data_IF_795365241223
#
_entry.id   IF_795365241223
#
_cell.length_a   1.000
_cell.length_b   1.000
_cell.length_c   1.000
_cell.angle_alpha   90.00
_cell.angle_beta   90.00
_cell.angle_gamma   90.00
#
_symmetry.space_group_name_H-M   'P 1'
#
loop_
_entity.id
_entity.type
_entity.pdbx_description
1 polymer ?
#
# COMPACT_ATOMS: atom_id res chain seq x y z
N UNK A 1 19.22 0.31 -24.62
CA UNK A 1 19.22 1.00 -23.72
C UNK A 1 17.63 0.48 -23.43
N UNK A 2 16.81 0.12 -24.41
CA UNK A 2 14.98 -0.05 -24.01
C UNK A 2 14.80 -1.37 -23.60
N UNK A 3 15.70 -1.96 -23.36
CA UNK A 3 15.51 -3.94 -23.20
C UNK A 3 14.60 -4.02 -21.35
N UNK A 4 14.32 -2.92 -20.84
CA UNK A 4 13.76 -3.08 -19.50
C UNK A 4 12.54 -2.16 -19.67
N UNK A 5 12.10 -1.33 -20.90
CA UNK A 5 10.90 -0.84 -20.82
C UNK A 5 10.26 -1.78 -21.53
N UNK A 6 8.34 -1.19 -20.58
CA UNK A 6 7.51 -1.70 -20.62
C UNK A 6 7.21 -1.54 -22.09
N UNK A 7 5.96 -2.23 -22.95
CA UNK A 7 5.50 -2.07 -24.00
C UNK A 7 4.91 -0.15 -23.94
N UNK A 8 4.40 -0.07 -23.23
CA UNK A 8 3.26 1.09 -22.99
C UNK A 8 4.67 2.35 -22.86
N UNK A 9 6.16 1.90 -22.70
CA UNK A 9 7.05 2.86 -22.04
C UNK A 9 7.72 3.18 -23.47
N UNK A 10 7.70 1.88 -24.25
CA UNK A 10 8.24 2.02 -25.73
C UNK A 10 7.67 2.82 -26.79
N UNK A 11 6.10 2.94 -26.43
CA UNK A 11 5.35 3.49 -27.26
C UNK A 11 5.54 4.75 -27.29
N UNK A 12 5.44 5.07 -25.10
CA UNK A 12 5.68 6.89 -25.33
C UNK A 12 6.85 7.38 -25.96
N UNK A 13 7.98 7.08 -25.69
CA UNK A 13 9.36 7.12 -26.77
C UNK A 13 8.72 7.38 -28.30
N UNK A 14 8.20 6.44 -28.85
CA UNK A 14 7.91 6.93 -29.94
C UNK A 14 6.67 8.00 -30.55
N UNK A 15 5.47 8.04 -29.27
CA UNK A 15 4.67 9.14 -29.44
C UNK A 15 5.88 10.53 -29.27
N UNK A 16 6.77 10.46 -28.68
CA UNK A 16 7.53 11.72 -28.36
C UNK A 16 8.41 11.84 -29.45
N UNK A 17 8.89 11.28 -30.22
CA UNK A 17 9.08 11.36 -31.29
C UNK A 17 8.63 11.64 -32.64
N UNK A 18 7.28 11.43 -32.73
CA UNK A 18 5.92 12.12 -33.43
C UNK A 18 5.67 13.50 -32.79
N UNK A 19 5.84 14.00 -31.79
CA UNK A 19 5.56 15.35 -31.17
C UNK A 19 6.43 16.43 -31.80
N UNK A 20 7.62 15.30 -31.47
CA UNK A 20 8.87 16.29 -32.07
C UNK A 20 8.48 16.65 -33.16
N UNK A 21 8.11 15.51 -34.30
CA UNK A 21 7.99 15.88 -36.01
C UNK A 21 7.21 16.95 -35.76
N UNK A 22 5.64 17.04 -35.24
CA UNK A 22 4.67 17.75 -35.26
C UNK A 22 4.86 19.06 -35.02
N UNK A 23 6.00 19.12 -33.70
CA UNK A 23 6.54 20.99 -33.81
C UNK A 23 7.46 20.98 -34.45
N UNK A 24 8.18 19.87 -35.48
CA UNK A 24 9.09 20.23 -36.56
C UNK A 24 10.68 20.65 -35.78
N UNK A 25 10.99 19.75 -34.59
CA UNK A 25 11.77 20.00 -33.98
C UNK A 25 12.59 18.67 -34.46
N UNK A 26 14.11 19.01 -34.57
CA UNK A 26 15.28 18.39 -35.00
C UNK A 26 16.04 17.93 -33.42
N UNK A 27 14.89 17.45 -32.67
CA UNK A 27 15.75 17.05 -31.04
C UNK A 27 14.28 16.38 -30.24
N UNK A 28 14.64 15.38 -29.86
CA UNK A 28 13.85 14.91 -28.48
C UNK A 28 13.86 15.72 -27.21
N UNK A 29 13.07 16.90 -27.10
CA UNK A 29 12.94 17.22 -25.66
C UNK A 29 12.44 16.46 -24.51
N UNK A 30 12.48 16.96 -23.22
CA UNK A 30 11.45 16.84 -21.94
C UNK A 30 10.40 17.05 -21.98
N UNK A 31 9.44 17.86 -22.99
CA UNK A 31 8.33 18.21 -23.50
C UNK A 31 7.89 17.00 -24.56
N UNK A 32 8.36 16.98 -25.52
CA UNK A 32 8.07 15.72 -26.15
C UNK A 32 7.70 14.85 -25.24
N UNK A 33 8.90 13.75 -24.50
CA UNK A 33 8.23 12.83 -23.41
C UNK A 33 6.92 13.44 -22.63
N UNK A 34 6.89 14.65 -22.26
CA UNK A 34 5.75 14.97 -21.32
C UNK A 34 4.37 14.90 -22.69
N UNK A 35 4.22 15.01 -23.48
CA UNK A 35 3.42 15.00 -24.92
C UNK A 35 2.95 13.63 -25.11
N UNK A 36 4.43 12.92 -25.36
CA UNK A 36 4.07 11.29 -25.43
C UNK A 36 3.73 10.72 -24.32
N UNK A 37 3.72 11.03 -23.18
CA UNK A 37 3.22 10.36 -21.78
C UNK A 37 1.97 10.63 -21.43
N UNK A 38 1.28 11.92 -22.20
CA UNK A 38 -0.03 12.08 -22.02
C UNK A 38 -0.66 11.59 -23.26
N UNK A 39 -0.01 11.38 -24.59
CA UNK A 39 -0.68 10.30 -25.71
C UNK A 39 -1.10 9.07 -25.31
N UNK A 40 -0.16 8.28 -24.90
CA UNK A 40 -0.71 7.06 -24.16
C UNK A 40 -1.10 7.04 -22.88
N UNK A 41 -2.59 7.57 -23.08
CA UNK A 41 -3.90 7.62 -22.49
C UNK A 41 -4.22 6.70 -21.44
N UNK A 42 -4.06 5.34 -21.50
CA UNK A 42 -4.13 4.16 -21.02
C UNK A 42 -2.92 4.04 -19.81
N UNK A 43 -2.21 4.97 -19.98
CA UNK A 43 -0.43 4.64 -19.21
C UNK A 43 -0.55 5.43 -17.79
N UNK A 44 -0.24 4.85 -16.43
CA UNK A 44 -0.40 5.31 -15.30
C UNK A 44 -0.22 6.89 -15.65
N UNK A 45 0.97 7.11 -16.15
CA UNK A 45 1.31 8.56 -16.32
C UNK A 45 0.39 9.17 -16.78
N UNK A 46 -0.31 9.14 -18.27
CA UNK A 46 -1.29 9.68 -18.42
C UNK A 46 -2.28 10.35 -17.52
N UNK A 47 -2.64 8.77 -17.04
CA UNK A 47 -3.93 8.47 -16.01
C UNK A 47 -3.80 9.70 -14.48
N UNK A 48 -2.35 9.63 -14.18
CA UNK A 48 -1.67 10.78 -13.24
C UNK A 48 -1.87 12.43 -13.54
N UNK A 49 -1.72 12.67 -14.58
CA UNK A 49 -1.52 13.68 -15.08
C UNK A 49 -3.03 14.45 -15.45
N UNK A 50 -3.96 13.70 -15.91
CA UNK A 50 -5.28 14.19 -15.84
C UNK A 50 -5.91 14.44 -14.34
N UNK A 51 -5.74 13.60 -13.65
CA UNK A 51 -5.92 14.08 -12.02
C UNK A 51 -5.51 14.87 -11.39
N UNK A 52 -4.66 15.44 -12.25
CA UNK A 52 -4.08 16.73 -11.82
C UNK A 52 -4.77 17.91 -12.57
N UNK A 53 -5.75 17.68 -13.42
CA UNK A 53 -6.29 18.48 -14.87
C UNK A 53 -5.46 19.11 -16.18
N UNK A 54 -3.94 18.35 -15.96
CA UNK A 54 -3.76 18.25 -17.35
C UNK A 54 -3.53 17.58 -18.23
N UNK A 55 -4.35 18.33 -19.22
CA UNK A 55 -4.58 17.47 -20.82
C UNK A 55 -3.65 17.54 -21.94
N UNK A 56 -3.84 17.11 -22.81
CA UNK A 56 -3.13 16.75 -23.66
C UNK A 56 -2.87 18.48 -24.57
N UNK A 57 -3.68 18.60 -24.67
CA UNK A 57 -4.08 20.58 -25.74
C UNK A 57 -3.88 21.46 -25.15
N UNK A 58 -3.76 21.32 -23.55
CA UNK A 58 -3.49 22.36 -23.01
C UNK A 58 -1.91 22.21 -22.93
N UNK A 59 -1.44 21.40 -22.83
CA UNK A 59 0.08 20.90 -22.81
C UNK A 59 0.69 21.24 -23.85
N UNK A 60 0.21 21.08 -25.14
CA UNK A 60 0.80 21.19 -26.44
C UNK A 60 0.38 22.84 -26.35
N UNK A 61 -0.51 23.80 -26.63
CA UNK A 61 -0.45 25.45 -26.21
C UNK A 61 1.04 25.95 -25.96
N UNK A 62 0.95 25.23 -24.36
CA UNK A 62 1.80 25.29 -23.43
C UNK A 62 3.11 25.46 -24.20
N UNK A 63 3.66 23.82 -24.73
CA UNK A 63 5.29 24.17 -25.62
C UNK A 63 4.69 24.68 -26.50
N UNK A 64 4.02 25.07 -27.44
CA UNK A 64 4.08 25.95 -28.46
C UNK A 64 4.44 27.49 -28.12
N UNK A 65 3.83 28.24 -27.15
CA UNK A 65 4.20 29.17 -26.28
C UNK A 65 5.65 29.16 -26.02
N UNK A 66 6.00 28.21 -25.34
CA UNK A 66 7.63 28.10 -25.01
C UNK A 66 8.69 27.82 -25.79
N UNK A 67 8.67 27.19 -27.01
CA UNK A 67 9.62 26.97 -28.27
C UNK A 67 9.21 26.88 -29.15
N UNK A 68 7.89 26.79 -29.40
CA UNK A 68 7.14 27.39 -31.42
C UNK A 68 7.21 26.04 -32.06
N UNK A 69 7.15 26.45 -33.14
CA UNK A 69 7.46 25.36 -34.39
C UNK A 69 8.87 25.67 -34.80
N UNK A 70 9.56 24.68 -34.84
CA UNK A 70 11.01 24.47 -35.88
C UNK A 70 10.97 24.76 -37.47
N UNK A 71 11.68 24.15 -38.51
CA UNK A 71 11.76 24.45 -39.57
C UNK A 71 11.64 22.89 -39.90
N UNK A 72 10.75 23.40 -41.12
CA UNK A 72 10.09 22.31 -42.09
C UNK A 72 11.14 21.21 -42.74
N UNK A 73 10.99 20.02 -42.31
CA UNK A 73 11.49 18.88 -42.90
C UNK A 73 12.78 18.07 -41.82
N UNK A 74 13.38 18.77 -40.96
CA UNK A 74 14.19 18.22 -40.55
C UNK A 74 13.87 16.55 -39.23
N UNK A 75 12.95 16.81 -38.88
CA UNK A 75 12.31 16.09 -38.30
C UNK A 75 12.46 14.08 -38.20
N UNK A 76 13.20 13.69 -39.47
CA UNK A 76 13.25 11.98 -39.61
C UNK A 76 13.95 11.01 -38.44
N UNK A 77 15.30 11.55 -38.19
CA UNK A 77 15.22 11.16 -36.82
C UNK A 77 16.42 12.01 -35.80
N UNK A 78 14.98 12.66 -35.12
CA UNK A 78 15.75 13.48 -34.11
C UNK A 78 16.35 13.11 -32.79
N UNK A 79 17.58 13.14 -32.44
CA UNK A 79 18.38 12.79 -31.28
C UNK A 79 17.35 12.98 -30.15
N UNK A 80 17.91 12.50 -28.92
CA UNK A 80 17.33 13.20 -27.33
C UNK A 80 18.40 13.80 -26.73
N UNK A 81 18.16 14.84 -26.70
CA UNK A 81 18.55 16.21 -25.68
C UNK A 81 19.58 15.73 -24.39
N UNK A 82 20.65 16.11 -23.97
CA UNK A 82 21.08 15.80 -23.07
C UNK A 82 19.87 15.52 -21.66
N UNK A 83 18.82 16.25 -21.96
CA UNK A 83 17.92 16.84 -20.63
C UNK A 83 17.24 15.14 -20.50
N UNK A 84 16.73 14.99 -21.80
CA UNK A 84 15.31 13.80 -21.68
C UNK A 84 16.23 12.60 -21.79
N UNK A 85 17.42 12.52 -22.09
CA UNK A 85 18.17 11.18 -21.43
C UNK A 85 18.89 11.34 -20.35
N UNK A 86 18.50 12.39 -19.20
CA UNK A 86 18.86 12.40 -17.69
C UNK A 86 17.31 12.14 -17.59
N UNK A 87 15.99 12.32 -17.80
CA UNK A 87 14.86 12.21 -17.63
C UNK A 87 14.98 10.06 -17.92
N UNK A 88 14.76 9.66 -18.58
CA UNK A 88 15.29 8.19 -18.68
C UNK A 88 16.10 7.73 -17.93
N UNK A 89 17.75 7.99 -17.55
CA UNK A 89 17.91 7.65 -16.18
C UNK A 89 17.41 7.69 -14.77
N UNK A 90 16.66 8.92 -14.89
CA UNK A 90 15.94 8.99 -13.49
C UNK A 90 14.88 8.20 -13.37
N UNK A 91 14.17 8.25 -14.75
CA UNK A 91 12.99 6.81 -14.67
C UNK A 91 13.18 5.28 -14.36
N UNK A 92 14.88 5.10 -14.31
CA UNK A 92 15.71 3.65 -14.12
C UNK A 92 15.96 3.96 -12.59
N UNK A 93 16.12 5.07 -12.51
CA UNK A 93 16.44 5.08 -10.43
C UNK A 93 15.21 4.89 -10.21
N UNK A 94 14.08 5.82 -10.14
CA UNK A 94 12.27 5.70 -9.59
C UNK A 94 12.32 4.19 -9.55
N UNK A 95 12.36 3.19 -10.73
CA UNK A 95 11.93 1.86 -10.84
C UNK A 95 12.48 1.31 -9.67
N UNK A 96 14.09 1.41 -9.78
CA UNK A 96 14.64 0.58 -8.63
C UNK A 96 13.99 1.07 -7.52
N UNK A 97 13.86 2.10 -6.99
CA UNK A 97 13.52 2.73 -5.53
C UNK A 97 11.97 2.45 -5.57
N UNK A 98 11.20 2.12 -6.09
CA UNK A 98 10.26 1.44 -6.01
C UNK A 98 9.61 -0.11 -6.15
N UNK A 99 10.96 -0.41 -6.28
CA UNK A 99 11.84 -2.42 -6.35
C UNK A 99 10.78 -2.58 -7.65
N UNK A 100 10.78 -2.40 -8.96
CA UNK A 100 10.36 -2.24 -10.04
C UNK A 100 11.81 -2.98 -11.05
N UNK A 101 11.46 -4.08 -11.40
CA UNK A 101 12.99 -4.50 -12.37
C UNK A 101 12.18 -3.54 -13.67
N UNK A 102 11.18 -3.34 -14.23
CA UNK A 102 11.12 -2.60 -15.80
C UNK A 102 10.79 -1.65 -15.57
N UNK A 103 10.65 -0.22 -16.41
CA UNK A 103 10.45 0.84 -16.80
C UNK A 103 9.07 1.18 -17.33
N UNK A 104 7.86 1.28 -16.70
CA UNK A 104 6.94 1.66 -17.11
C UNK A 104 6.99 3.38 -17.33
N UNK A 105 5.52 3.63 -17.66
CA UNK A 105 4.90 5.79 -18.17
C UNK A 105 5.25 6.08 -16.54
N UNK A 106 4.90 5.34 -16.02
CA UNK A 106 4.69 6.11 -14.15
C UNK A 106 6.55 6.60 -13.79
N UNK A 107 7.42 5.42 -14.27
CA UNK A 107 8.89 6.21 -13.93
C UNK A 107 9.40 7.23 -14.57
N UNK A 108 8.70 7.20 -16.43
CA UNK A 108 9.54 8.41 -16.93
C UNK A 108 9.19 9.35 -16.15
N UNK A 109 7.32 9.65 -16.31
CA UNK A 109 6.77 10.45 -15.66
C UNK A 109 7.91 11.31 -14.03
N UNK A 110 7.93 10.20 -13.15
CA UNK A 110 8.53 10.31 -12.59
C UNK A 110 10.11 11.24 -12.30
N UNK A 111 10.73 10.19 -13.42
CA UNK A 111 12.03 10.85 -13.83
C UNK A 111 12.14 12.42 -14.62
N UNK A 112 11.13 12.56 -15.14
CA UNK A 112 10.50 13.39 -15.88
C UNK A 112 10.19 15.17 -14.94
N UNK A 113 9.27 14.85 -13.73
CA UNK A 113 9.65 15.74 -12.94
C UNK A 113 10.60 15.59 -11.89
N UNK A 114 11.61 14.99 -11.52
CA UNK A 114 12.56 15.34 -10.77
C UNK A 114 13.53 16.53 -12.06
N UNK A 115 13.04 16.20 -13.01
CA UNK A 115 14.23 16.82 -14.14
C UNK A 115 13.52 18.67 -13.68
N UNK A 116 13.89 19.12 -13.08
CA UNK A 116 13.10 20.28 -12.56
C UNK A 116 13.81 21.40 -13.58
N UNK A 117 14.34 21.23 -14.80
CA UNK A 117 15.04 22.55 -15.14
C UNK A 117 14.43 22.42 -16.85
N UNK A 118 14.18 21.42 -17.39
CA UNK A 118 13.65 21.45 -18.32
C UNK A 118 12.41 22.04 -19.12
N UNK A 119 12.20 22.15 -20.43
CA UNK A 119 10.83 22.85 -21.05
C UNK A 119 9.36 22.15 -20.26
N UNK A 120 9.44 20.66 -19.92
CA UNK A 120 8.18 19.66 -18.97
C UNK A 120 8.11 20.30 -17.75
N UNK A 121 8.97 20.29 -17.15
CA UNK A 121 9.21 21.08 -15.93
C UNK A 121 8.76 22.55 -15.53
N UNK A 122 8.85 23.46 -16.85
CA UNK A 122 8.51 24.84 -17.19
C UNK A 122 6.65 24.60 -17.53
N UNK A 123 6.46 24.12 -18.31
CA UNK A 123 5.18 23.25 -18.41
C UNK A 123 4.30 23.12 -17.78
N UNK A 124 4.42 22.43 -16.98
CA UNK A 124 3.49 21.79 -15.74
C UNK A 124 3.55 22.62 -14.35
N UNK A 125 4.89 24.22 -14.23
CA UNK A 125 4.69 24.88 -13.68
C UNK A 125 3.72 25.90 -13.88
N UNK A 126 3.41 25.97 -15.36
CA UNK A 126 2.79 26.81 -15.66
C UNK A 126 1.19 26.49 -15.60
N UNK A 127 0.65 25.23 -15.47
CA UNK A 127 -0.30 24.88 -15.42
C UNK A 127 -0.31 24.39 -13.96
N UNK A 128 0.32 25.23 -12.82
CA UNK A 128 0.08 25.03 -11.22
C UNK A 128 0.61 23.97 -11.30
N UNK A 129 0.91 22.62 -11.87
CA UNK A 129 1.75 21.62 -11.09
C UNK A 129 2.43 21.05 -9.99
N UNK A 130 2.36 20.96 -9.45
CA UNK A 130 3.72 20.83 -8.20
C UNK A 130 4.11 19.47 -8.70
N UNK A 131 5.63 19.21 -8.86
CA UNK A 131 6.43 17.79 -8.93
C UNK A 131 5.91 16.58 -7.70
N UNK A 132 5.65 17.52 -6.67
CA UNK A 132 5.12 16.53 -5.26
C UNK A 132 3.96 15.64 -5.27
N UNK A 133 3.13 16.94 -5.90
CA UNK A 133 1.47 16.05 -6.55
C UNK A 133 1.52 15.36 -7.38
N UNK A 134 2.05 15.51 -8.18
CA UNK A 134 2.95 14.32 -9.53
C UNK A 134 2.80 13.41 -9.07
N UNK A 135 4.01 13.53 -7.95
CA UNK A 135 4.93 11.53 -7.53
C UNK A 135 3.73 11.06 -6.72
N UNK A 136 2.65 11.99 -5.52
CA UNK A 136 2.01 11.12 -4.58
C UNK A 136 0.61 10.75 -5.49
N UNK A 137 0.75 11.49 -6.86
CA UNK A 137 -0.86 10.65 -7.87
C UNK A 137 0.01 9.37 -8.54
N UNK A 138 1.42 9.95 -8.85
CA UNK A 138 1.80 8.85 -9.57
C UNK A 138 1.81 7.06 -8.43
N UNK A 139 2.35 7.69 -7.25
CA UNK A 139 2.20 6.51 -6.09
C UNK A 139 1.36 6.35 -6.01
N UNK A 140 0.35 6.58 -5.63
CA UNK A 140 -1.22 6.20 -5.53
C UNK A 140 -1.91 5.29 -6.27
N UNK A 141 -1.64 5.63 -8.37
CA UNK A 141 -1.95 4.94 -9.34
C UNK A 141 -1.01 3.25 -9.28
N UNK A 142 -0.14 3.20 -8.44
CA UNK A 142 0.87 2.31 -8.60
C UNK A 142 0.42 1.32 -7.88
N UNK A 143 -0.01 2.16 -6.91
CA UNK A 143 -0.35 1.03 -5.28
C UNK A 143 -2.11 0.78 -5.30
N UNK A 144 -2.92 1.06 -6.39
CA UNK A 144 -4.48 0.85 -7.18
C UNK A 144 -4.30 -0.15 -8.51
N UNK A 145 -2.80 -0.56 -8.95
CA UNK A 145 -2.57 -1.00 -10.58
C UNK A 145 -1.91 -2.28 -10.51
N UNK A 146 -1.95 -3.22 -9.56
CA UNK A 146 -1.80 -4.72 -9.98
C UNK A 146 -3.34 -5.60 -9.82
N UNK A 147 -4.22 -5.10 -10.46
CA UNK A 147 -5.76 -5.86 -10.94
C UNK A 147 -5.81 -5.62 -12.69
N UNK A 148 -5.49 -6.52 -13.22
CA UNK A 148 -5.81 -6.59 -14.60
C UNK A 148 -5.09 -6.44 -15.17
N UNK A 149 -3.81 -7.98 -15.40
CA UNK A 149 -4.00 -8.77 -16.59
C UNK A 149 -3.63 -10.02 -16.60
N UNK A 150 -4.96 -10.82 -16.90
CA UNK A 150 -5.25 -11.84 -17.29
C UNK A 150 -6.73 -12.04 -17.63
N UNK A 151 -7.03 -11.83 -18.98
CA UNK A 151 -8.26 -11.96 -19.60
C UNK A 151 -9.32 -13.16 -19.45
N UNK A 152 -10.74 -12.41 -19.76
CA UNK A 152 -11.50 -13.25 -20.19
C UNK A 152 -13.02 -12.81 -19.74
N UNK A 153 -13.84 -12.07 -19.90
CA UNK A 153 -15.50 -12.34 -20.06
C UNK A 153 -16.43 -11.57 -19.24
N UNK A 154 -16.81 -10.71 -19.56
CA UNK A 154 -18.39 -10.00 -20.12
C UNK A 154 -18.95 -9.57 -18.99
N UNK A 155 -19.60 -8.57 -19.15
CA UNK A 155 -20.37 -7.35 -18.87
C UNK A 155 -20.83 -7.38 -17.23
N UNK A 156 -21.27 -5.85 -17.54
CA UNK A 156 -22.40 -5.45 -16.43
C UNK A 156 -21.27 -4.88 -14.96
N UNK A 157 -21.03 -3.72 -14.71
CA UNK A 157 -22.21 -2.46 -14.51
C UNK A 157 -22.42 -2.12 -13.04
N UNK A 158 -21.61 -1.41 -12.49
CA UNK A 158 -22.17 -0.95 -10.93
C UNK A 158 -20.72 -0.18 -10.62
N UNK A 159 -20.85 1.07 -10.06
CA UNK A 159 -20.44 1.89 -9.02
C UNK A 159 -19.11 1.40 -8.29
N UNK A 160 -18.85 2.14 -7.64
CA UNK A 160 -18.06 2.20 -6.33
C UNK A 160 -16.42 2.78 -5.89
N UNK A 161 -16.22 3.86 -6.35
CA UNK A 161 -15.87 5.31 -5.83
C UNK A 161 -14.83 4.19 -4.39
N UNK A 162 -13.68 4.87 -4.43
CA UNK A 162 -12.64 4.58 -3.72
C UNK A 162 -11.34 5.42 -3.77
N UNK A 163 -11.19 6.65 -2.91
CA UNK A 163 -10.89 6.90 -1.62
C UNK A 163 -9.26 6.27 -1.18
N UNK A 164 -8.31 7.55 -1.41
CA UNK A 164 -6.97 7.73 -0.73
C UNK A 164 -6.63 7.06 0.93
N UNK A 165 -5.83 6.40 0.39
CA UNK A 165 -5.04 5.68 1.81
C UNK A 165 -3.27 6.17 1.66
N UNK A 166 -2.99 6.95 2.89
CA UNK A 166 -1.68 7.26 3.32
C UNK A 166 -0.62 6.24 3.97
N UNK A 167 0.50 6.49 3.42
CA UNK A 167 1.87 5.91 3.61
C UNK A 167 2.71 6.33 4.71
N UNK A 168 2.69 6.32 5.78
CA UNK A 168 3.51 6.02 7.04
C UNK A 168 2.93 5.99 8.37
N UNK A 169 2.94 4.66 8.89
CA UNK A 169 2.12 4.41 9.98
C UNK A 169 3.20 4.14 11.06
N UNK A 170 3.56 4.48 12.51
CA UNK A 170 4.20 4.19 13.37
C UNK A 170 4.20 2.32 13.68
N UNK A 171 3.17 2.20 13.89
CA UNK A 171 2.63 0.73 13.69
C UNK A 171 3.40 0.03 12.42
N UNK A 172 4.42 0.34 11.81
CA UNK A 172 4.84 -0.31 10.69
C UNK A 172 6.21 -0.26 10.91
N UNK A 173 6.72 0.25 11.61
CA UNK A 173 7.88 -0.23 12.66
C UNK A 173 7.83 -0.98 13.57
N UNK A 174 6.94 -1.23 14.19
CA UNK A 174 7.30 -2.26 15.54
C UNK A 174 5.85 -3.24 15.13
N UNK A 175 5.32 -3.07 14.10
CA UNK A 175 4.78 -4.41 13.70
C UNK A 175 4.66 -5.00 12.48
N UNK A 176 4.40 -6.32 12.05
CA UNK A 176 4.13 -6.45 11.04
C UNK A 176 2.69 -6.61 10.17
N UNK A 177 2.58 -5.89 8.82
CA UNK A 177 1.14 -5.82 7.96
C UNK A 177 0.83 -7.54 7.89
N UNK A 178 0.28 -8.39 8.37
CA UNK A 178 0.29 -9.39 7.78
C UNK A 178 -0.92 -9.40 6.49
N UNK A 179 -1.79 -8.61 6.12
CA UNK A 179 -2.36 -8.05 4.91
C UNK A 179 -1.78 -7.58 3.82
N UNK A 180 -0.68 -6.73 4.04
CA UNK A 180 0.39 -6.55 2.84
C UNK A 180 1.30 -7.22 2.88
N UNK A 181 1.90 -8.55 3.79
CA UNK A 181 1.98 -9.35 3.48
C UNK A 181 1.57 -10.35 2.43
N UNK A 182 0.24 -10.45 2.60
CA UNK A 182 -0.45 -11.24 1.67
C UNK A 182 -0.33 -10.91 0.23
N UNK A 183 -0.47 -9.25 0.36
CA UNK A 183 -1.06 -8.68 -1.35
C UNK A 183 0.52 -9.04 -1.72
N UNK A 184 1.33 -8.76 -0.98
CA UNK A 184 2.98 -9.32 -1.90
C UNK A 184 3.29 -10.79 -1.66
N UNK A 185 1.86 -11.68 -1.91
CA UNK A 185 2.41 -12.79 -1.51
C UNK A 185 3.67 -13.85 -0.71
N UNK A 186 4.06 -12.82 0.39
CA UNK A 186 4.90 -13.18 1.16
C UNK A 186 4.59 -14.56 2.92
N UNK A 187 3.46 -14.53 2.22
CA UNK A 187 2.42 -15.60 3.40
C UNK A 187 2.50 -16.78 2.72
N UNK A 188 3.05 -18.00 3.69
CA UNK A 188 2.66 -19.38 2.76
C UNK A 188 1.12 -19.97 2.95
N UNK A 189 1.06 -20.88 1.95
CA UNK A 189 -0.60 -20.78 1.22
C UNK A 189 -1.28 -21.43 2.56
N UNK A 190 -2.36 -21.39 3.06
CA UNK A 190 -3.40 -21.86 4.17
C UNK A 190 -3.80 -22.94 3.60
N UNK A 191 -3.85 -24.17 3.89
CA UNK A 191 -4.52 -25.49 2.99
C UNK A 191 -5.57 -26.03 4.39
N UNK A 192 -6.84 -25.95 4.27
CA UNK A 192 -7.57 -26.75 4.34
C UNK A 192 -8.25 -26.47 5.78
N UNK A 193 -8.05 -24.32 6.12
CA UNK A 193 -8.65 -23.75 7.42
C UNK A 193 -9.87 -23.05 7.34
N UNK A 194 -10.66 -23.27 5.65
CA UNK A 194 -11.73 -22.39 5.29
C UNK A 194 -12.81 -22.22 6.69
N UNK A 195 -12.92 -23.40 6.98
CA UNK A 195 -13.47 -23.24 8.22
C UNK A 195 -14.24 -22.30 9.36
N UNK A 196 -12.57 -22.43 9.96
CA UNK A 196 -11.67 -21.70 10.98
C UNK A 196 -11.93 -20.04 10.50
N UNK A 197 -11.00 -20.24 9.16
CA UNK A 197 -11.28 -18.54 8.72
C UNK A 197 -12.72 -17.97 8.61
N UNK A 198 -13.77 -18.51 8.09
CA UNK A 198 -15.05 -18.02 8.04
C UNK A 198 -15.42 -17.42 8.98
N UNK A 199 -15.70 -18.26 10.22
CA UNK A 199 -15.46 -18.45 11.60
C UNK A 199 -15.31 -16.82 12.30
N UNK A 200 -13.86 -16.84 12.07
CA UNK A 200 -13.19 -15.81 12.43
C UNK A 200 -14.01 -14.34 11.65
N UNK A 201 -13.88 -14.49 10.59
CA UNK A 201 -14.99 -13.53 9.62
C UNK A 201 -16.34 -13.15 10.03
N UNK A 202 -17.06 -14.27 10.43
CA UNK A 202 -18.22 -14.21 11.07
C UNK A 202 -18.72 -13.85 12.72
N UNK A 203 -17.34 -13.62 13.06
CA UNK A 203 -17.09 -12.91 14.72
C UNK A 203 -16.42 -11.85 14.70
N UNK A 204 -15.93 -10.87 13.84
CA UNK A 204 -15.24 -9.82 13.27
C UNK A 204 -16.49 -8.74 13.14
N UNK A 205 -17.28 -9.54 12.45
CA UNK A 205 -18.05 -8.58 12.17
C UNK A 205 -19.73 -8.34 13.21
N UNK A 206 -19.59 -8.79 13.84
CA UNK A 206 -20.56 -8.85 14.98
C UNK A 206 -20.33 -7.02 16.36
N UNK A 207 -21.70 -6.84 16.11
CA UNK A 207 -21.67 -5.67 17.55
C UNK A 207 -20.91 -6.14 18.73
N UNK A 208 -21.00 -7.65 19.19
CA UNK A 208 -20.80 -8.06 20.46
C UNK A 208 -20.08 -8.76 20.46
N UNK A 209 -19.02 -9.79 21.08
CA UNK A 209 -17.73 -10.75 21.34
C UNK A 209 -17.52 -10.74 20.04
N UNK A 210 -16.70 -9.30 19.60
CA UNK A 210 -16.31 -9.11 18.06
C UNK A 210 -14.85 -9.75 18.00
N UNK A 211 -14.60 -10.10 19.08
CA UNK A 211 -12.81 -10.39 19.11
C UNK A 211 -13.03 -11.70 19.49
N UNK A 212 -12.50 -12.43 17.76
CA UNK A 212 -12.11 -13.89 18.22
C UNK A 212 -10.97 -14.43 18.98
N UNK A 213 -11.19 -15.87 19.51
CA UNK A 213 -9.78 -16.39 19.85
C UNK A 213 -9.48 -17.59 19.78
N UNK A 214 -8.94 -17.79 19.36
CA UNK A 214 -8.34 -19.30 18.64
C UNK A 214 -7.66 -20.17 19.73
N UNK A 215 -8.20 -21.13 19.98
CA UNK A 215 -7.85 -22.33 21.31
C UNK A 215 -7.75 -23.82 20.50
N UNK A 216 -6.77 -24.05 20.92
CA UNK A 216 -5.74 -25.15 20.31
C UNK A 216 -4.50 -25.68 20.80
N UNK A 217 -4.21 -27.16 20.79
CA UNK A 217 -2.86 -27.32 21.20
C UNK A 217 -1.87 -26.70 20.62
N UNK A 218 -0.26 -26.42 20.94
CA UNK A 218 0.82 -25.60 20.33
C UNK A 218 0.66 -26.12 19.23
N UNK A 219 1.51 -25.86 17.71
CA UNK A 219 1.76 -26.19 16.50
C UNK A 219 0.76 -26.73 15.73
N UNK A 220 -0.20 -26.45 15.92
CA UNK A 220 -1.57 -26.73 14.82
C UNK A 220 -1.91 -25.60 13.91
N UNK A 221 -0.60 -24.84 13.54
CA UNK A 221 -1.22 -23.40 13.22
C UNK A 221 -1.70 -22.70 12.99
N UNK A 222 -2.04 -22.07 14.39
CA UNK A 222 -2.89 -21.00 14.88
C UNK A 222 -3.15 -19.65 13.78
N UNK A 223 -1.74 -19.36 13.73
CA UNK A 223 -0.69 -18.24 13.22
C UNK A 223 -1.31 -18.55 11.75
N UNK A 224 -1.03 -19.72 11.28
CA UNK A 224 -1.41 -19.78 9.30
C UNK A 224 -2.92 -19.52 9.44
N UNK A 225 -3.99 -19.38 10.41
CA UNK A 225 -5.19 -19.51 10.23
C UNK A 225 -5.69 -17.68 9.79
N UNK A 226 -4.56 -16.93 10.94
CA UNK A 226 -5.00 -15.24 10.59
C UNK A 226 -4.07 -15.31 9.30
N UNK A 227 -3.28 -15.58 8.85
CA UNK A 227 -2.64 -15.66 8.03
C UNK A 227 -3.77 -15.57 6.63
N UNK A 228 -3.96 -16.50 6.55
CA UNK A 228 -5.56 -16.91 5.70
C UNK A 228 -6.28 -16.00 5.87
N UNK A 229 -6.68 -15.17 6.55
CA UNK A 229 -7.52 -14.05 7.17
C UNK A 229 -7.27 -13.07 6.28
N UNK A 230 -5.82 -12.76 6.86
CA UNK A 230 -5.11 -11.80 5.95
C UNK A 230 -4.94 -11.82 4.22
N UNK A 231 -4.85 -13.32 3.80
CA UNK A 231 -4.91 -13.38 2.41
C UNK A 231 -6.44 -12.92 1.45
N UNK A 232 -7.50 -13.69 2.63
CA UNK A 232 -8.69 -13.35 2.34
C UNK A 232 -9.01 -11.43 2.26
N UNK A 233 -8.42 -11.00 2.85
CA UNK A 233 -8.91 -9.20 3.19
C UNK A 233 -8.13 -8.74 2.08
N UNK A 234 -6.75 -9.33 1.84
CA UNK A 234 -6.02 -8.46 0.95
C UNK A 234 -6.85 -8.96 -0.60
N UNK A 235 -7.67 -10.45 -0.45
CA UNK A 235 -8.18 -10.71 -1.95
C UNK A 235 -9.27 -9.50 -2.33
N UNK A 236 -9.83 -9.31 -0.81
CA UNK A 236 -11.13 -8.90 -0.98
C UNK A 236 -12.21 -9.76 -1.39
N UNK A 237 -12.08 -11.21 -0.59
CA UNK A 237 -13.43 -12.20 -0.50
C UNK A 237 -13.99 -12.37 0.68
N UNK A 238 -13.44 -11.01 1.48
CA UNK A 238 -14.32 -11.07 2.71
C UNK A 238 -15.53 -10.05 2.66
N UNK A 239 -16.27 -9.84 3.65
CA UNK A 239 -17.38 -8.96 3.57
C UNK A 239 -17.03 -7.22 3.47
N UNK A 240 -17.90 -6.68 3.03
CA UNK A 240 -17.08 -5.17 3.05
C UNK A 240 -16.71 -4.59 4.23
N UNK A 241 -17.64 -4.66 5.14
CA UNK A 241 -16.95 -4.17 7.06
C UNK A 241 -15.76 -4.75 6.88
N UNK A 242 -15.16 -5.53 6.36
CA UNK A 242 -13.81 -6.06 6.55
C UNK A 242 -12.47 -5.75 5.50
N UNK A 243 -13.59 -5.58 3.93
CA UNK A 243 -12.35 -5.42 3.08
C UNK A 243 -11.50 -3.91 3.16
N UNK A 244 -11.98 -3.31 3.99
CA UNK A 244 -11.19 -1.49 4.54
C UNK A 244 -9.87 -2.27 5.60
N UNK A 245 -10.11 -3.12 6.36
CA UNK A 245 -9.53 -3.64 7.45
C UNK A 245 -7.81 -4.22 6.90
N UNK A 246 -7.08 -3.82 7.99
CA UNK A 246 -5.50 -4.35 8.28
C UNK A 246 -5.54 -5.45 9.18
N UNK A 247 -4.49 -5.86 8.98
CA UNK A 247 -4.19 -7.16 9.79
C UNK A 247 -3.07 -7.31 10.60
N UNK A 248 -2.70 -6.77 11.47
CA UNK A 248 -0.92 -6.16 12.03
C UNK A 248 -0.87 -7.21 12.96
N UNK A 249 0.44 -7.72 13.87
CA UNK A 249 0.68 -8.67 14.46
C UNK A 249 1.95 -7.06 15.39
N UNK A 250 2.13 -7.39 16.62
CA UNK A 250 3.04 -6.71 17.03
C UNK A 250 3.90 -7.35 18.05
N UNK A 251 5.27 -6.90 17.61
CA UNK A 251 6.60 -7.54 18.32
C UNK A 251 6.74 -6.67 19.28
N UNK A 252 6.45 -7.40 20.70
CA UNK A 252 6.92 -6.98 21.92
C UNK A 252 8.18 -7.19 22.59
N UNK A 253 8.98 -8.02 21.71
CA UNK A 253 10.47 -8.21 21.84
C UNK A 253 11.52 -6.95 21.03
N UNK A 254 10.16 -6.16 20.15
CA UNK A 254 11.05 -4.94 18.99
C UNK A 254 10.90 -3.86 19.81
N UNK A 255 9.66 -3.78 20.29
CA UNK A 255 9.67 -2.69 21.37
C UNK A 255 10.15 -2.25 22.55
N UNK A 256 10.17 -3.74 23.53
CA UNK A 256 11.43 -3.82 24.21
C UNK A 256 12.92 -3.36 23.50
N UNK A 257 13.11 -4.15 22.84
CA UNK A 257 14.70 -3.55 22.10
C UNK A 257 15.03 -2.21 21.72
N UNK A 258 16.04 -1.29 22.32
CA UNK A 258 16.27 0.15 22.06
C UNK A 258 15.29 1.03 23.03
N UNK A 259 14.63 -0.08 23.96
CA UNK A 259 14.27 1.25 25.38
C UNK A 259 15.45 0.67 26.63
N UNK A 260 16.16 1.75 27.00
CA UNK A 260 16.87 1.86 27.77
C UNK A 260 15.97 1.77 29.13
N UNK A 261 14.85 2.34 29.63
CA UNK A 261 13.90 2.21 30.65
C UNK A 261 12.86 1.47 30.28
N UNK A 262 12.04 1.33 31.21
CA UNK A 262 10.46 0.68 31.34
C UNK A 262 9.50 1.83 30.74
N UNK A 263 9.30 3.21 31.23
CA UNK A 263 8.73 4.17 30.81
C UNK A 263 8.66 4.64 29.51
N UNK A 264 9.82 4.57 28.42
CA UNK A 264 9.97 4.95 27.36
C UNK A 264 9.29 3.65 26.40
N UNK A 265 9.13 2.26 26.80
CA UNK A 265 8.51 1.34 26.60
C UNK A 265 6.95 1.73 26.30
N UNK A 266 6.02 2.03 27.65
CA UNK A 266 4.56 2.48 27.97
C UNK A 266 4.64 3.64 26.41
N UNK A 267 5.27 4.33 26.96
CA UNK A 267 5.25 5.69 26.42
C UNK A 267 4.85 5.49 24.67
N UNK A 268 5.76 4.50 23.96
CA UNK A 268 5.78 3.93 22.51
C UNK A 268 4.27 3.01 22.67
N UNK A 269 4.69 2.26 23.46
CA UNK A 269 2.95 1.16 23.18
C UNK A 269 1.90 1.97 23.72
N UNK A 270 1.62 3.52 24.03
CA UNK A 270 0.26 4.10 24.32
C UNK A 270 0.07 4.73 22.88
N UNK A 271 1.30 5.32 22.30
CA UNK A 271 1.54 6.02 20.83
C UNK A 271 0.83 5.03 19.60
N UNK A 272 1.48 3.79 19.78
CA UNK A 272 0.49 2.79 19.06
C UNK A 272 -0.64 2.39 19.45
N UNK A 273 -0.95 2.27 20.53
CA UNK A 273 -2.09 1.79 20.85
C UNK A 273 -3.38 3.08 20.41
N UNK A 274 -2.37 4.33 20.58
CA UNK A 274 -4.04 5.31 19.86
C UNK A 274 -3.95 5.11 18.52
N UNK A 275 -2.72 5.40 18.38
CA UNK A 275 -2.69 5.01 16.65
C UNK A 275 -3.92 3.61 15.91
N UNK A 276 -3.64 2.55 16.68
CA UNK A 276 -4.87 1.88 16.16
C UNK A 276 -5.85 2.22 16.41
N UNK A 277 -6.73 3.13 17.86
CA UNK A 277 -7.94 3.25 18.16
C UNK A 277 -8.46 4.41 17.20
N UNK A 278 -7.24 5.82 16.52
CA UNK A 278 -8.11 6.76 15.74
C UNK A 278 -8.08 6.14 14.49
N UNK A 279 -7.32 5.22 13.77
CA UNK A 279 -7.64 4.83 12.50
C UNK A 279 -8.87 3.94 12.04
N UNK A 280 -8.94 3.27 13.61
CA UNK A 280 -10.25 2.08 13.37
C UNK A 280 -9.94 1.08 12.11
N UNK A 281 -9.14 0.76 11.50
CA UNK A 281 -9.38 -0.21 10.21
C UNK A 281 -7.99 -1.13 10.73
N UNK A 282 -7.97 -1.05 11.78
CA UNK A 282 -6.50 -2.44 12.50
C UNK A 282 -7.35 -3.10 13.06
N UNK A 283 -7.05 -4.00 12.74
CA UNK A 283 -7.05 -5.43 14.05
C UNK A 283 -5.79 -5.99 13.91
N UNK A 284 -5.81 -5.82 15.40
CA UNK A 284 -4.62 -6.57 15.98
C UNK A 284 -4.48 -7.75 16.29
N UNK A 285 -3.60 -8.74 15.87
CA UNK A 285 -3.29 -10.43 16.11
C UNK A 285 -2.35 -10.68 17.09
N UNK A 286 -2.75 -10.86 18.52
CA UNK A 286 -1.99 -11.23 19.07
C UNK A 286 -1.38 -12.82 19.26
N UNK A 287 -0.26 -13.48 19.16
CA UNK A 287 -0.19 -14.69 19.27
C UNK A 287 -0.17 -15.09 21.24
N UNK A 288 -0.14 -15.50 22.03
CA UNK A 288 -0.21 -15.87 23.09
C UNK A 288 -0.67 -14.87 24.33
N UNK A 289 -2.07 -14.68 23.66
CA UNK A 289 -3.11 -13.03 24.05
C UNK A 289 -2.92 -13.38 25.64
N UNK A 290 -2.79 -14.63 26.50
CA UNK A 290 -3.05 -15.19 27.49
C UNK A 290 -1.45 -14.22 28.42
N UNK A 291 -0.18 -13.95 27.59
CA UNK A 291 0.71 -12.93 28.08
C UNK A 291 0.62 -11.78 28.45
N UNK A 292 -0.45 -11.22 28.22
CA UNK A 292 -1.12 -10.10 27.98
C UNK A 292 -2.13 -9.74 29.38
N UNK A 293 -2.66 -10.62 29.66
CA UNK A 293 -4.15 -10.89 30.60
C UNK A 293 -3.67 -11.45 32.03
N UNK A 294 -2.78 -12.41 32.04
CA UNK A 294 -2.89 -12.82 33.35
C UNK A 294 -1.28 -13.55 33.39
N UNK A 295 0.18 -13.87 32.88
CA UNK A 295 0.95 -14.20 32.80
C UNK A 295 2.27 -13.63 33.64
N UNK A 296 2.05 -12.25 34.06
CA UNK A 296 2.24 -11.71 34.81
C UNK A 296 4.25 -11.91 34.95
N UNK A 297 4.77 -13.14 34.63
CA UNK A 297 6.14 -13.38 35.39
C UNK A 297 6.97 -13.96 34.68
N UNK A 298 6.58 -13.97 32.94
CA UNK A 298 7.73 -14.71 31.76
C UNK A 298 9.02 -13.26 31.44
N UNK A 299 10.23 -13.36 32.11
CA UNK A 299 11.32 -12.69 31.69
C UNK A 299 10.68 -11.57 30.40
N UNK A 300 10.58 -10.27 30.45
CA UNK A 300 10.27 -9.59 29.50
C UNK A 300 8.74 -9.04 28.80
N UNK A 301 8.07 -9.24 29.46
CA UNK A 301 6.26 -8.74 29.54
C UNK A 301 5.90 -8.05 30.61
N UNK A 302 6.88 -6.92 30.62
CA UNK A 302 6.65 -5.73 31.39
C UNK A 302 5.56 -5.18 30.86
N UNK A 303 4.28 -5.04 31.81
CA UNK A 303 3.13 -4.40 31.80
C UNK A 303 2.58 -3.59 30.43
N UNK A 304 2.84 -4.29 29.73
CA UNK A 304 1.64 -4.32 28.64
C UNK A 304 0.38 -4.66 28.81
N UNK A 305 -0.14 -5.80 29.70
CA UNK A 305 -1.30 -6.00 30.19
C UNK A 305 -2.32 -4.46 31.05
N UNK A 306 -1.45 -3.76 31.74
CA UNK A 306 -2.35 -2.64 32.01
C UNK A 306 -2.34 -1.46 30.92
N UNK A 307 -1.87 -1.69 29.68
CA UNK A 307 -2.13 -0.42 28.71
C UNK A 307 -3.19 -0.95 27.76
N UNK A 308 -3.03 -2.26 27.39
CA UNK A 308 -4.11 -3.47 26.34
C UNK A 308 -5.15 -3.49 27.12
N UNK A 309 -5.15 -4.65 28.21
CA UNK A 309 -6.68 -4.43 28.85
C UNK A 309 -7.98 -3.07 29.36
N UNK A 310 -7.56 -1.95 29.78
CA UNK A 310 -8.84 -1.38 29.42
C UNK A 310 -9.07 -0.96 27.86
N UNK A 311 -8.44 -1.10 26.86
CA UNK A 311 -8.44 -0.80 25.99
C UNK A 311 -9.37 -1.94 25.18
N UNK A 312 -9.00 -2.82 25.56
CA UNK A 312 -9.45 -4.46 25.13
C UNK A 312 -11.13 -4.55 25.82
N UNK A 313 -11.13 -4.07 26.99
CA UNK A 313 -12.37 -4.15 28.08
C UNK A 313 -13.60 -2.81 27.24
N UNK A 314 -13.16 -2.00 26.65
CA UNK A 314 -13.31 -0.88 26.15
C UNK A 314 -14.10 -1.20 25.20
N UNK A 315 -13.34 -1.92 24.55
CA UNK A 315 -13.74 -2.33 23.00
C UNK A 315 -13.65 -1.53 21.66
N UNK A 316 -12.46 -0.57 22.28
CA UNK A 316 -11.81 0.56 21.33
C UNK A 316 -10.73 0.34 19.95
N UNK A 317 -10.85 -1.13 20.58
CA UNK A 317 -9.79 -2.16 19.41
C UNK A 317 -10.82 -3.56 19.22
N UNK A 318 -9.93 -3.52 17.63
CA UNK A 318 -10.30 -5.04 17.32
C UNK A 318 -9.39 -6.00 17.37
N UNK A 319 -9.50 -7.38 18.07
CA UNK A 319 -8.41 -8.10 18.61
C UNK A 319 -8.78 -9.49 18.17
N UNK A 320 -7.90 -10.48 17.34
CA UNK A 320 -7.70 -11.56 16.82
C UNK A 320 -6.72 -12.51 18.23
N UNK A 321 -7.16 -13.53 19.00
CA UNK A 321 -6.38 -13.76 19.68
C UNK A 321 -5.61 -15.25 19.44
N UNK A 322 -4.72 -16.00 20.10
CA UNK A 322 -4.51 -17.20 19.73
C UNK A 322 -3.48 -17.74 21.32
N UNK A 323 -4.05 -18.99 21.58
CA UNK A 323 -3.38 -19.03 23.03
C UNK A 323 -4.05 -20.74 23.11
N UNK A 324 -3.51 -21.64 24.21
CA UNK A 324 -3.83 -22.78 24.39
C UNK A 324 -5.37 -23.19 25.66
N UNK A 325 -6.12 -24.24 24.99
CA UNK A 325 -6.97 -24.41 26.08
C UNK A 325 -6.95 -23.69 27.56
N UNK A 326 -5.85 -24.44 28.30
CA UNK A 326 -5.61 -24.34 29.17
C UNK A 326 -5.63 -22.70 29.73
N UNK A 327 -4.48 -22.05 29.02
CA UNK A 327 -4.11 -20.50 29.45
C UNK A 327 -5.86 -19.63 29.08
N UNK A 328 -6.47 -20.50 28.13
CA UNK A 328 -7.51 -19.65 28.14
C UNK A 328 -8.31 -19.87 29.12
N UNK A 329 -9.05 -21.20 29.78
CA UNK A 329 -9.58 -21.25 31.09
C UNK A 329 -8.54 -20.56 32.23
N UNK A 330 -7.47 -20.31 32.14
CA UNK A 330 -6.43 -20.19 33.37
C UNK A 330 -6.63 -18.34 33.52
N UNK A 331 -6.67 -17.74 32.62
CA UNK A 331 -6.62 -16.29 32.48
C UNK A 331 -7.63 -15.30 31.65
N UNK A 332 -8.15 -15.76 30.46
CA UNK A 332 -9.09 -15.24 29.87
C UNK A 332 -10.35 -15.50 30.44
N UNK A 333 -11.09 -16.77 30.31
CA UNK A 333 -12.13 -16.70 30.57
C UNK A 333 -12.77 -16.35 32.27
N UNK A 334 -11.47 -16.29 33.01
CA UNK A 334 -12.06 -15.87 34.42
C UNK A 334 -12.10 -14.42 34.52
N UNK A 335 -11.90 -14.21 33.69
CA UNK A 335 -11.82 -12.33 33.68
C UNK A 335 -12.99 -11.33 32.62
N UNK A 336 -13.91 -11.40 33.99
CA UNK A 336 -15.66 -11.01 33.38
C UNK A 336 -15.49 -9.60 32.06
N UNK A 337 -14.66 -9.18 32.20
CA UNK A 337 -14.32 -7.54 31.16
C UNK A 337 -14.08 -7.98 29.78
N UNK A 338 -12.87 -9.10 29.49
CA UNK A 338 -12.86 -9.56 28.90
C UNK A 338 -13.72 -10.49 28.10
N UNK A 339 -13.91 -11.56 28.78
CA UNK A 339 -15.20 -12.54 28.30
C UNK A 339 -16.07 -12.32 27.66
N UNK A 340 -16.67 -11.05 28.02
CA UNK A 340 -17.88 -10.16 27.07
C UNK A 340 -17.37 -9.83 25.79
N UNK A 341 -15.80 -10.00 25.29
CA UNK A 341 -15.12 -8.95 24.36
C UNK A 341 -15.17 -10.29 23.54
N UNK A 342 -14.60 -11.58 24.00
CA UNK A 342 -14.40 -12.68 23.22
C UNK A 342 -15.13 -13.62 22.59
N UNK A 343 -14.94 -14.35 21.69
CA UNK A 343 -15.23 -15.49 20.97
C UNK A 343 -14.95 -16.63 20.92
N UNK A 344 -14.43 -17.98 21.52
CA UNK A 344 -13.85 -19.03 21.35
C UNK A 344 -14.06 -19.72 19.79
N UNK A 345 -13.08 -20.09 19.37
CA UNK A 345 -12.83 -20.56 17.95
C UNK A 345 -12.11 -21.90 18.27
N UNK A 346 -12.70 -23.45 18.89
CA UNK A 346 -11.75 -24.43 18.36
C UNK A 346 -10.87 -24.78 16.92
N UNK A 347 -9.59 -24.93 17.87
CA UNK A 347 -8.87 -25.69 16.37
C UNK A 347 -8.51 -26.96 16.78
N UNK A 348 -8.72 -28.20 16.04
CA UNK A 348 -8.10 -29.54 16.32
C UNK A 348 -7.01 -30.00 15.23
#
# INVERSE_FOLDING_TARGET
MFERFTERARKVVVLAQDEARHFNHNYIGTEHLLLGLLREDEGVAAQALYSLNVVLDEVREQVESIVGYGEEGTGAQAPFTPRSKKVLELALREALQLGHNYIGTEHILLGLVRESEGVAARVLSNLDVDPDKVRREVVRRLGGGRSRSRGGGEAGGGRGVEAKRPKTRQLDQYGRNLTSYAEEDKLDPVIGRSQEIARIMQILVRRTKNNPVIIGEPGVGKTAIVEGLAEEIAEGTVPEILGEKEVYTLDLGALVAGSKYRGEFEERLKKIMKEITDHGDIILFIDEIHNLVGAGAAEGAIDAASILKPALARGEIQVIGATTTDEYRKYVEKDKALERRFQTIQVG
#
